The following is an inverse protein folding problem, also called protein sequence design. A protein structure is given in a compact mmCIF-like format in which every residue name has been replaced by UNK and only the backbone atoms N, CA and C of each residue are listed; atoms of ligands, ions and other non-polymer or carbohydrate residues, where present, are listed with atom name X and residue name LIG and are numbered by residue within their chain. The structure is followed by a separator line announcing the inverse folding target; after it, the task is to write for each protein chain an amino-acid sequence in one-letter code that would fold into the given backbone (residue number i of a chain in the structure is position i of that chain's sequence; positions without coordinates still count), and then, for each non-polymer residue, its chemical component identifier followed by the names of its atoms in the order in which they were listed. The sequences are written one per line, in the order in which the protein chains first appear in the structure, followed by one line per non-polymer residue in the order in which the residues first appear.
data_IF_651021164496
#
_entry.id   IF_651021164496
#
_cell.length_a   1.000
_cell.length_b   1.000
_cell.length_c   1.000
_cell.angle_alpha   90.00
_cell.angle_beta   90.00
_cell.angle_gamma   90.00
#
_symmetry.space_group_name_H-M   'P 1'
#
loop_
_entity.id
_entity.type
_entity.pdbx_description
1 polymer ?
#
# COMPACT_ATOMS: atom_id res chain seq x y z
N UNK A 1 -12.20 -8.18 -38.31
CA UNK A 1 -11.51 -8.24 -37.33
C UNK A 1 -11.90 -7.42 -35.87
N UNK A 2 -12.99 -7.51 -35.09
CA UNK A 2 -13.50 -6.80 -34.43
C UNK A 2 -12.54 -6.60 -32.85
N UNK A 3 -12.16 -5.28 -32.68
CA UNK A 3 -11.81 -5.33 -31.16
C UNK A 3 -12.67 -5.44 -30.31
N UNK A 4 -12.52 -6.79 -29.49
CA UNK A 4 -13.69 -6.75 -28.45
C UNK A 4 -13.14 -5.47 -27.22
N UNK A 5 -14.00 -4.75 -26.89
CA UNK A 5 -13.66 -3.89 -26.05
C UNK A 5 -13.92 -4.73 -24.86
N UNK A 6 -12.89 -5.06 -24.03
CA UNK A 6 -12.81 -5.82 -22.98
C UNK A 6 -13.90 -4.59 -21.85
N UNK A 7 -15.02 -4.97 -21.46
CA UNK A 7 -15.64 -4.07 -20.17
C UNK A 7 -14.93 -4.26 -19.21
N UNK A 8 -14.48 -3.04 -18.50
CA UNK A 8 -13.49 -3.51 -17.61
C UNK A 8 -14.77 -3.67 -16.37
N UNK A 9 -14.38 -4.94 -15.83
CA UNK A 9 -15.28 -5.02 -14.63
C UNK A 9 -14.92 -4.87 -13.40
N UNK A 10 -15.84 -4.64 -12.89
CA UNK A 10 -15.22 -4.11 -11.31
C UNK A 10 -14.61 -4.95 -10.34
N UNK A 11 -13.54 -5.06 -9.87
CA UNK A 11 -13.12 -5.80 -8.53
C UNK A 11 -13.84 -6.63 -7.81
N UNK A 12 -13.55 -7.64 -7.71
CA UNK A 12 -14.23 -8.26 -6.78
C UNK A 12 -13.75 -8.53 -5.61
N UNK A 13 -12.39 -7.95 -5.44
CA UNK A 13 -11.64 -8.60 -4.24
C UNK A 13 -10.88 -7.38 -4.58
N UNK A 14 -9.78 -6.53 -3.23
CA UNK A 14 -8.88 -5.32 -2.80
C UNK A 14 -7.68 -6.21 -2.24
N UNK A 15 -6.04 -6.15 -2.80
CA UNK A 15 -5.26 -6.22 -1.75
C UNK A 15 -4.58 -4.44 -1.12
N UNK A 16 -4.60 -4.23 -0.03
CA UNK A 16 -3.52 -3.03 0.54
C UNK A 16 -2.74 -3.28 0.75
N UNK A 17 -1.21 -3.15 0.10
CA UNK A 17 -0.08 -2.91 0.28
C UNK A 17 0.78 -2.07 1.03
N UNK A 18 0.86 -1.94 2.39
CA UNK A 18 1.77 -0.93 2.93
C UNK A 18 3.26 -1.24 3.35
N UNK A 19 4.15 -0.66 3.16
CA UNK A 19 5.42 -0.72 3.51
C UNK A 19 6.63 0.71 3.17
N UNK A 20 7.64 0.58 2.77
CA UNK A 20 8.65 1.56 2.37
C UNK A 20 9.18 1.46 0.97
N UNK A 21 10.49 1.24 1.30
CA UNK A 21 11.38 0.80 -0.03
C UNK A 21 11.85 -0.61 -0.31
N UNK A 22 10.92 -1.79 0.33
CA UNK A 22 11.03 -3.27 0.01
C UNK A 22 9.84 -3.42 -0.94
N UNK A 23 8.51 -2.40 -0.79
CA UNK A 23 7.86 -2.47 -1.30
C UNK A 23 8.05 -1.98 -3.17
N UNK A 24 8.22 -1.09 -3.14
CA UNK A 24 8.90 -0.24 -4.49
C UNK A 24 10.00 -1.27 -5.49
N UNK A 25 10.83 -1.90 -4.51
CA UNK A 25 11.90 -2.60 -4.93
C UNK A 25 11.43 -4.08 -5.54
N UNK A 26 10.08 -4.18 -4.61
CA UNK A 26 9.41 -5.64 -5.56
C UNK A 26 8.10 -5.26 -6.07
N UNK A 27 7.52 -4.26 -6.62
CA UNK A 27 6.10 -3.94 -6.76
C UNK A 27 5.87 -5.15 -7.81
N UNK A 28 6.85 -5.61 -8.79
CA UNK A 28 6.34 -6.53 -10.17
C UNK A 28 6.15 -7.57 -8.98
N UNK A 29 6.72 -8.24 -7.77
CA UNK A 29 6.51 -9.43 -7.71
C UNK A 29 5.01 -9.50 -6.52
N UNK A 30 4.78 -7.73 -5.81
CA UNK A 30 3.64 -8.29 -5.01
C UNK A 30 2.43 -8.11 -5.89
N UNK A 31 2.88 -7.39 -7.20
CA UNK A 31 1.53 -7.39 -8.20
C UNK A 31 1.15 -8.79 -8.16
N UNK A 32 2.34 -9.29 -8.99
CA UNK A 32 1.86 -10.98 -9.18
C UNK A 32 1.62 -11.93 -8.67
N UNK A 33 2.24 -11.79 -7.30
CA UNK A 33 2.11 -12.78 -6.02
C UNK A 33 0.63 -12.40 -6.20
N UNK A 34 -0.49 -11.17 -5.46
CA UNK A 34 -0.86 -10.44 -5.17
C UNK A 34 -2.39 -11.25 -6.37
N UNK A 35 -2.30 -10.74 -7.16
CA UNK A 35 -3.05 -11.67 -8.82
C UNK A 35 -3.14 -13.15 -8.59
N UNK A 36 -2.09 -13.69 -8.72
CA UNK A 36 -2.13 -14.91 -8.50
C UNK A 36 -2.67 -15.62 -7.21
N UNK A 37 -2.62 -14.80 -5.95
CA UNK A 37 -3.29 -15.74 -4.85
C UNK A 37 -4.84 -15.04 -4.88
N UNK A 38 -5.21 -13.88 -5.32
CA UNK A 38 -6.42 -13.72 -5.05
C UNK A 38 -7.52 -13.67 -6.83
N UNK A 39 -6.97 -13.88 -7.65
CA UNK A 39 -7.55 -13.95 -8.91
C UNK A 39 -7.47 -12.43 -9.55
N UNK A 40 -8.55 -12.27 -10.37
CA UNK A 40 -8.71 -11.31 -11.33
C UNK A 40 -10.45 -11.14 -11.72
N UNK A 41 -10.80 -9.93 -11.42
CA UNK A 41 -10.35 -8.62 -11.43
C UNK A 41 -9.95 -8.46 -10.07
N UNK A 42 -8.81 -7.77 -9.85
CA UNK A 42 -8.05 -7.26 -8.66
C UNK A 42 -8.09 -6.11 -8.06
N UNK A 43 -8.30 -4.82 -7.26
CA UNK A 43 -7.59 -3.65 -7.20
C UNK A 43 -7.10 -3.77 -6.23
N UNK A 44 -5.64 -3.10 -6.89
CA UNK A 44 -4.28 -3.38 -6.03
C UNK A 44 -4.48 -1.65 -5.92
N UNK A 45 -3.79 -1.26 -4.37
CA UNK A 45 -3.39 -0.16 -3.18
C UNK A 45 -2.18 -0.21 -2.74
N UNK A 46 -1.39 1.02 -3.11
CA UNK A 46 0.18 1.16 -2.34
C UNK A 46 -0.37 2.22 -1.47
N UNK A 47 0.35 2.35 -0.35
CA UNK A 47 1.22 3.69 0.23
C UNK A 47 2.75 2.78 0.47
N UNK A 48 3.41 2.80 -0.27
CA UNK A 48 4.95 2.82 -0.28
C UNK A 48 5.71 4.02 -0.91
N UNK A 49 7.24 3.93 -0.69
CA UNK A 49 7.93 4.60 -0.53
C UNK A 49 9.15 4.59 -0.84
N UNK A 50 10.57 5.07 -0.52
CA UNK A 50 11.82 5.15 -0.11
C UNK A 50 11.95 5.34 1.14
N UNK A 51 12.05 4.93 1.88
CA UNK A 51 12.33 5.08 3.41
C UNK A 51 10.91 5.92 3.77
N UNK A 52 9.72 5.62 3.27
CA UNK A 52 8.65 6.21 4.07
C UNK A 52 8.17 5.44 5.11
N UNK A 53 7.96 7.00 6.30
CA UNK A 53 7.64 6.18 7.42
C UNK A 53 6.03 5.85 8.02
N UNK A 54 5.74 4.98 8.98
CA UNK A 54 4.17 5.18 9.25
C UNK A 54 3.63 6.19 9.75
N UNK A 55 4.58 6.63 10.35
CA UNK A 55 3.43 7.93 11.37
C UNK A 55 4.28 9.31 10.61
N UNK A 56 5.15 9.63 10.37
CA UNK A 56 5.94 10.87 10.10
C UNK A 56 6.50 11.04 8.76
N UNK A 57 6.43 12.22 8.38
CA UNK A 57 7.22 12.78 6.94
C UNK A 57 8.91 12.42 6.69
N UNK A 58 8.33 11.42 5.83
CA UNK A 58 10.35 11.37 5.48
C UNK A 58 10.26 12.13 3.82
N UNK A 59 11.82 12.76 4.43
CA UNK A 59 12.74 12.92 2.80
C UNK A 59 13.95 12.36 2.67
N UNK A 60 13.88 11.53 1.34
CA UNK A 60 14.65 10.62 1.28
C UNK A 60 14.78 10.67 -0.52
N UNK A 61 16.40 11.33 -0.55
CA UNK A 61 16.76 11.76 -2.31
C UNK A 61 16.44 12.87 -2.67
N UNK A 62 15.92 13.83 -1.86
CA UNK A 62 15.38 15.06 -2.37
C UNK A 62 13.73 15.04 -2.39
N UNK A 63 12.87 13.64 -2.06
CA UNK A 63 11.55 13.88 -2.39
C UNK A 63 10.60 13.12 -0.95
N UNK A 64 10.03 14.54 -0.48
CA UNK A 64 9.30 14.17 0.56
C UNK A 64 7.89 13.46 0.35
N UNK A 65 7.85 12.46 1.47
CA UNK A 65 6.25 11.71 1.39
C UNK A 65 5.81 12.18 2.88
N UNK A 66 4.73 12.02 2.46
CA UNK A 66 3.76 12.00 4.36
C UNK A 66 3.65 10.65 4.66
N UNK A 67 3.91 10.40 6.22
CA UNK A 67 3.78 8.79 6.46
C UNK A 67 2.28 8.34 6.20
N UNK A 68 2.36 6.76 6.12
CA UNK A 68 0.96 6.27 5.66
C UNK A 68 0.25 6.42 6.27
N UNK A 69 0.14 6.65 7.77
CA UNK A 69 -0.96 6.87 8.13
C UNK A 69 -1.91 8.37 7.97
N UNK A 70 -1.30 9.21 7.80
CA UNK A 70 -2.03 10.69 7.31
C UNK A 70 -1.82 10.32 5.73
N UNK A 71 -1.65 9.78 5.08
CA UNK A 71 -1.77 9.84 3.42
C UNK A 71 -2.79 9.43 2.94
N UNK A 72 -2.93 10.17 1.54
CA UNK A 72 -4.05 10.35 0.63
C UNK A 72 -5.05 8.51 0.66
N UNK A 73 -3.94 7.63 0.76
CA UNK A 73 -4.97 6.25 0.48
C UNK A 73 -6.00 6.03 0.89
N UNK A 74 -6.19 6.56 2.21
CA UNK A 74 -7.27 6.23 3.27
C UNK A 74 -8.52 6.97 2.32
N UNK A 75 -8.21 7.96 2.00
CA UNK A 75 -9.68 8.49 1.46
C UNK A 75 -10.14 8.14 -0.10
N UNK A 76 -8.99 7.41 -0.64
CA UNK A 76 -8.98 6.62 -2.18
C UNK A 76 -9.60 5.31 -1.81
N UNK A 77 -9.31 4.73 -0.70
CA UNK A 77 -9.97 3.51 -0.34
C UNK A 77 -11.44 3.86 0.39
N UNK A 78 -12.15 4.49 0.75
CA UNK A 78 -13.16 5.31 1.05
C UNK A 78 -14.20 5.29 -0.24
N UNK A 79 -13.66 6.29 -0.78
CA UNK A 79 -14.49 5.72 -2.32
C UNK A 79 -14.62 5.00 -3.36
N UNK A 80 -14.03 4.37 -3.09
CA UNK A 80 -14.28 2.76 -3.72
C UNK A 80 -15.31 1.35 -3.38
N UNK A 81 -15.90 0.61 -4.13
CA UNK A 81 -16.45 -0.24 -3.75
C UNK A 81 -16.23 -1.12 -2.67
N UNK A 82 -17.26 -0.92 -1.57
CA UNK A 82 -16.56 -2.55 -1.16
C UNK A 82 -16.51 -3.59 -1.16
N UNK A 83 -15.35 -4.28 -0.61
CA UNK A 83 -15.08 -5.53 -1.51
C UNK A 83 -14.07 -6.61 -0.45
N UNK A 84 -14.54 -7.70 -0.89
CA UNK A 84 -13.68 -8.30 0.18
C UNK A 84 -11.91 -7.77 0.45
N UNK A 85 -11.05 -7.38 1.41
CA UNK A 85 -10.02 -6.65 1.51
C UNK A 85 -8.77 -7.44 2.27
N UNK A 86 -7.85 -7.45 1.84
CA UNK A 86 -6.57 -8.37 2.69
C UNK A 86 -5.27 -7.21 2.49
N UNK A 87 -4.77 -7.14 3.76
CA UNK A 87 -3.59 -6.27 3.69
C UNK A 87 -2.87 -6.74 4.10
N UNK A 88 -1.48 -5.91 3.58
CA UNK A 88 -0.25 -6.71 3.28
C UNK A 88 0.48 -5.66 4.30
N UNK A 89 1.22 -5.55 5.49
CA UNK A 89 2.12 -4.28 6.10
C UNK A 89 3.29 -5.06 6.32
N UNK A 90 4.04 -4.07 5.73
CA UNK A 90 5.82 -4.44 5.68
C UNK A 90 6.43 -3.46 5.99
N UNK A 91 7.88 -3.54 6.35
CA UNK A 91 8.93 -2.70 6.64
C UNK A 91 8.30 -1.85 7.98
N UNK A 92 7.64 -2.23 9.06
CA UNK A 92 6.95 -1.77 10.03
C UNK A 92 8.02 -1.18 10.93
N UNK A 93 9.45 -1.87 10.80
CA UNK A 93 10.65 -1.61 11.91
C UNK A 93 11.42 -0.09 10.71
N UNK A 94 10.63 -0.23 9.68
CA UNK A 94 11.90 1.18 8.96
C UNK A 94 11.51 2.39 10.38
N UNK A 95 10.60 2.73 10.71
CA UNK A 95 10.65 3.42 11.41
C UNK A 95 11.85 3.82 12.96
N UNK A 96 12.03 2.88 13.23
CA UNK A 96 13.36 2.50 13.83
C UNK A 96 14.67 3.21 13.83
N UNK A 97 15.05 3.53 11.99
CA UNK A 97 15.99 4.18 11.78
C UNK A 97 15.41 5.53 11.77
N UNK A 98 14.56 6.02 12.29
CA UNK A 98 14.21 7.78 12.77
C UNK A 98 13.85 7.38 13.67
N UNK A 99 14.63 7.27 14.63
CA UNK A 99 14.19 7.25 16.54
C UNK A 99 13.06 6.80 17.02
N UNK A 100 12.49 6.43 16.35
CA UNK A 100 10.77 5.90 16.61
C UNK A 100 10.36 4.86 17.79
N UNK A 101 9.92 5.12 18.31
CA UNK A 101 9.93 3.96 19.95
C UNK A 101 9.29 2.95 19.34
N UNK A 102 9.27 1.53 19.59
CA UNK A 102 8.39 0.67 19.25
C UNK A 102 7.13 1.08 19.59
N UNK A 103 6.66 1.10 20.75
CA UNK A 103 5.10 1.51 20.65
C UNK A 103 4.87 2.63 19.78
N UNK A 104 5.12 3.70 19.94
CA UNK A 104 5.22 4.70 18.67
C UNK A 104 4.46 4.41 17.17
N UNK A 105 5.44 3.26 16.87
CA UNK A 105 5.45 2.59 15.56
C UNK A 105 4.15 1.39 15.70
N UNK A 106 4.08 0.87 16.90
CA UNK A 106 2.38 0.07 16.95
C UNK A 106 1.51 0.71 17.42
N UNK A 107 1.53 1.96 18.06
CA UNK A 107 0.17 3.00 17.92
C UNK A 107 -0.35 3.34 16.21
N UNK A 108 0.87 3.75 15.49
CA UNK A 108 0.69 4.36 13.99
C UNK A 108 -0.04 2.92 13.35
N UNK A 109 0.30 1.76 13.72
CA UNK A 109 0.15 0.52 12.78
C UNK A 109 -1.38 0.13 12.93
N UNK A 110 -1.60 0.08 14.44
CA UNK A 110 -3.18 0.06 15.33
C UNK A 110 -4.02 0.81 14.02
N UNK A 111 -3.88 2.12 13.80
CA UNK A 111 -4.68 2.90 13.35
C UNK A 111 -4.82 2.82 11.72
N UNK A 112 -3.92 1.68 10.90
CA UNK A 112 -3.90 1.16 9.50
C UNK A 112 -5.31 0.45 9.44
#
# INVERSE_FOLDING_TARGET
MSAATTAIREPERRAVILGASNVIRGISAVVATAQAASGSPLDLMFACGHGRSYGQTSCVLGRTLPGIVPCGLWDAWKQRPAVPTSALLTDVGNDLLYDVSVSQITDWVRTC
#
